data_IF_296942342282
#
_entry.id   IF_296942342282
#
_cell.length_a   1.000
_cell.length_b   1.000
_cell.length_c   1.000
_cell.angle_alpha   90.00
_cell.angle_beta   90.00
_cell.angle_gamma   90.00
#
_symmetry.space_group_name_H-M   'P 1'
#
loop_
_entity.id
_entity.type
_entity.pdbx_description
1 polymer ?
#
# COMPACT_ATOMS: atom_id res chain seq x y z
N UNK A 1 -9.33 45.16 9.03
CA UNK A 1 -8.58 43.85 8.67
C UNK A 1 -7.27 43.01 9.02
N UNK A 2 -6.99 43.02 10.18
CA UNK A 2 -5.56 42.53 10.97
C UNK A 2 -4.25 41.01 10.70
N UNK A 3 -3.31 41.94 10.34
CA UNK A 3 -2.29 40.63 9.91
C UNK A 3 -2.33 39.25 10.55
N UNK A 4 -3.00 39.40 11.61
CA UNK A 4 -3.20 38.07 12.26
C UNK A 4 -4.12 37.00 11.37
N UNK A 5 -5.47 37.83 10.92
CA UNK A 5 -6.20 36.78 10.17
C UNK A 5 -5.96 36.28 8.62
N UNK A 6 -4.95 37.18 8.19
CA UNK A 6 -4.28 36.95 6.77
C UNK A 6 -3.16 35.54 7.12
N UNK A 7 -3.13 35.41 8.48
CA UNK A 7 -2.05 34.15 8.76
C UNK A 7 -2.58 33.10 8.99
N UNK A 8 -3.76 32.75 9.85
CA UNK A 8 -4.60 32.04 9.98
C UNK A 8 -4.95 31.26 9.09
N UNK A 9 -5.88 32.35 7.59
CA UNK A 9 -6.40 31.85 6.59
C UNK A 9 -5.16 30.86 5.84
N UNK A 10 -4.13 31.27 5.89
CA UNK A 10 -2.94 31.15 4.88
C UNK A 10 -2.96 29.51 5.59
N UNK A 11 -2.72 29.42 7.21
CA UNK A 11 -2.10 28.45 7.78
C UNK A 11 -3.21 26.88 6.94
N UNK A 12 -4.77 27.28 7.78
CA UNK A 12 -5.61 26.85 7.15
C UNK A 12 -5.83 26.09 6.22
N UNK A 13 -5.45 27.05 4.45
CA UNK A 13 -6.01 26.46 3.59
C UNK A 13 -4.23 25.66 3.04
N UNK A 14 -2.78 25.59 3.60
CA UNK A 14 -1.88 24.77 3.74
C UNK A 14 -2.00 23.67 4.42
N UNK A 15 -2.73 23.54 5.08
CA UNK A 15 -3.15 22.33 5.78
C UNK A 15 -4.53 21.26 5.17
N UNK A 16 -5.51 22.36 4.38
CA UNK A 16 -6.49 21.85 3.57
C UNK A 16 -5.86 20.80 2.70
N UNK A 17 -4.78 21.67 1.77
CA UNK A 17 -3.97 21.62 0.38
C UNK A 17 -2.83 20.11 1.14
N UNK A 18 -2.55 19.90 2.07
CA UNK A 18 -1.48 18.64 2.51
C UNK A 18 -2.69 17.49 2.36
N UNK A 19 -3.82 17.49 3.46
CA UNK A 19 -4.80 16.47 3.59
C UNK A 19 -5.25 16.07 2.09
N UNK A 20 -5.54 16.86 1.27
CA UNK A 20 -6.24 16.96 0.00
C UNK A 20 -5.04 15.85 -1.04
N UNK A 21 -3.63 16.38 -0.96
CA UNK A 21 -2.69 15.34 -1.61
C UNK A 21 -2.27 14.23 -0.93
N UNK A 22 -2.01 14.26 0.09
CA UNK A 22 -2.43 12.90 0.83
C UNK A 22 -3.41 11.65 0.54
N UNK A 23 -4.81 12.31 0.73
CA UNK A 23 -5.52 11.70 -0.14
C UNK A 23 -5.64 10.75 -1.52
N UNK A 24 -5.37 12.41 -1.97
CA UNK A 24 -5.30 11.71 -3.94
C UNK A 24 -3.94 10.73 -3.83
N UNK A 25 -3.16 10.88 -3.36
CA UNK A 25 -2.00 9.76 -3.63
C UNK A 25 -2.93 8.73 -3.04
N UNK A 26 -3.49 8.14 -2.30
CA UNK A 26 -4.17 7.28 -1.49
C UNK A 26 -5.78 6.60 -2.88
N UNK A 27 -6.20 7.73 -3.25
CA UNK A 27 -6.93 6.99 -4.55
C UNK A 27 -5.95 6.38 -5.58
N UNK A 28 -4.97 7.26 -6.35
CA UNK A 28 -4.10 7.07 -7.41
C UNK A 28 -3.55 5.81 -7.25
N UNK A 29 -2.78 5.49 -5.69
CA UNK A 29 -2.71 4.21 -5.60
C UNK A 29 -3.24 2.85 -5.38
N UNK A 30 -4.63 2.90 -5.09
CA UNK A 30 -5.90 2.38 -4.81
C UNK A 30 -6.07 1.58 -6.68
N UNK A 31 -6.30 3.34 -7.58
CA UNK A 31 -5.88 2.86 -8.57
C UNK A 31 -5.12 2.07 -9.59
N UNK A 32 -3.77 2.11 -9.25
CA UNK A 32 -2.44 1.48 -9.52
C UNK A 32 -3.22 0.39 -9.23
N UNK A 33 -3.74 -0.37 -7.46
CA UNK A 33 -3.71 -1.90 -7.42
C UNK A 33 -4.98 -2.00 -8.47
N UNK A 34 -6.00 -1.70 -8.25
CA UNK A 34 -7.48 -2.07 -9.42
C UNK A 34 -6.72 -2.27 -10.49
N UNK A 35 -6.01 -1.21 -11.45
CA UNK A 35 -5.33 -2.29 -12.61
C UNK A 35 -4.62 -2.54 -12.69
N UNK A 36 -3.74 -3.13 -12.08
CA UNK A 36 -3.11 -4.33 -11.63
C UNK A 36 -3.82 -5.48 -11.73
N UNK A 37 -4.74 -5.61 -11.02
CA UNK A 37 -5.81 -6.53 -10.85
C UNK A 37 -6.20 -6.85 -11.83
N UNK A 38 -6.30 -6.12 -13.33
CA UNK A 38 -6.97 -6.61 -14.47
C UNK A 38 -6.47 -8.19 -15.23
N UNK A 39 -7.46 -8.19 -16.03
CA UNK A 39 -6.72 -10.27 -17.06
C UNK A 39 -5.75 -9.71 -17.58
N UNK A 40 -5.44 -8.71 -18.30
CA UNK A 40 -4.07 -7.98 -18.83
C UNK A 40 -2.93 -8.46 -17.90
N UNK A 41 -2.90 -8.50 -16.53
CA UNK A 41 -1.69 -8.94 -15.77
C UNK A 41 -2.32 -10.17 -14.97
N UNK A 42 -3.02 -11.30 -15.54
CA UNK A 42 -3.58 -12.80 -15.57
C UNK A 42 -1.78 -14.09 -15.99
N UNK A 43 -1.88 -14.41 -14.72
CA UNK A 43 -0.59 -15.34 -15.25
C UNK A 43 -0.99 -15.75 -16.21
N UNK A 44 -1.84 -16.40 -17.26
CA UNK A 44 -1.67 -16.47 -18.93
C UNK A 44 -1.15 -15.44 -19.55
N UNK A 45 -1.19 -13.84 -19.54
CA UNK A 45 -0.89 -12.86 -20.40
C UNK A 45 0.54 -12.60 -19.63
N UNK A 46 1.02 -12.77 -18.64
CA UNK A 46 2.18 -12.21 -17.98
C UNK A 46 3.36 -13.15 -17.79
N UNK A 47 2.81 -14.77 -18.07
CA UNK A 47 4.05 -15.48 -18.33
C UNK A 47 4.50 -15.63 -19.52
N UNK A 48 4.27 -15.16 -20.33
CA UNK A 48 4.98 -15.46 -21.53
C UNK A 48 6.16 -13.89 -21.47
N UNK A 49 5.91 -13.03 -21.58
CA UNK A 49 6.76 -12.13 -21.32
C UNK A 49 7.69 -12.03 -20.53
N UNK A 50 7.33 -12.37 -18.90
CA UNK A 50 8.44 -12.38 -18.22
C UNK A 50 9.36 -13.73 -17.70
N UNK A 51 8.83 -14.68 -19.38
CA UNK A 51 9.52 -15.31 -19.18
C UNK A 51 10.89 -15.70 -19.86
N UNK A 52 10.71 -14.70 -20.94
CA UNK A 52 12.01 -14.11 -22.18
C UNK A 52 12.74 -13.55 -20.87
N UNK A 53 12.60 -13.04 -19.44
CA UNK A 53 13.53 -12.77 -18.71
C UNK A 53 13.99 -13.73 -17.85
N UNK A 54 13.28 -14.42 -17.55
CA UNK A 54 13.15 -15.81 -16.36
C UNK A 54 14.50 -16.98 -17.11
N UNK A 55 14.20 -17.01 -18.35
CA UNK A 55 14.87 -17.83 -19.15
C UNK A 55 16.48 -17.47 -19.62
N UNK A 56 16.20 -15.85 -20.03
CA UNK A 56 17.61 -15.09 -19.78
C UNK A 56 18.60 -15.21 -18.81
N UNK A 57 17.97 -14.59 -17.75
CA UNK A 57 18.52 -15.00 -16.14
C UNK A 57 18.90 -16.16 -15.64
N UNK A 58 18.00 -17.03 -15.62
CA UNK A 58 18.52 -18.28 -14.90
C UNK A 58 18.05 -19.67 -15.96
N UNK A 59 18.55 -19.45 -17.61
CA UNK A 59 18.43 -20.42 -18.10
C UNK A 59 16.85 -21.26 -18.42
N UNK A 60 16.92 -22.40 -19.08
CA UNK A 60 15.86 -23.49 -19.20
C UNK A 60 15.06 -24.37 -18.05
N UNK A 61 14.16 -23.74 -17.71
CA UNK A 61 13.17 -24.11 -16.50
C UNK A 61 12.33 -25.09 -16.87
N UNK A 62 11.91 -25.98 -16.02
CA UNK A 62 10.24 -26.68 -16.23
C UNK A 62 9.17 -25.79 -15.93
N UNK A 63 8.38 -26.17 -17.07
CA UNK A 63 6.90 -25.08 -16.71
C UNK A 63 6.35 -25.00 -15.56
N UNK A 64 6.51 -25.83 -14.50
CA UNK A 64 6.17 -25.96 -13.12
C UNK A 64 6.99 -25.20 -12.32
N UNK A 65 8.08 -25.43 -12.59
CA UNK A 65 9.18 -24.39 -11.74
C UNK A 65 8.86 -22.77 -12.32
N UNK A 66 8.68 -22.48 -12.97
CA UNK A 66 8.61 -21.43 -13.64
C UNK A 66 6.97 -20.50 -13.33
N UNK A 67 5.85 -21.39 -13.65
CA UNK A 67 4.42 -21.04 -13.23
C UNK A 67 4.86 -20.80 -11.48
N UNK A 68 5.40 -21.72 -10.92
CA UNK A 68 5.36 -21.54 -9.04
C UNK A 68 5.94 -20.06 -9.23
N UNK A 69 7.35 -20.08 -9.57
CA UNK A 69 8.16 -18.18 -9.57
C UNK A 69 7.05 -17.30 -9.68
N UNK A 70 6.91 -17.11 -10.82
CA UNK A 70 5.38 -16.54 -10.97
C UNK A 70 3.89 -16.30 -9.99
N UNK A 71 3.61 -17.60 -9.46
CA UNK A 71 2.49 -16.96 -8.77
C UNK A 71 3.06 -16.86 -7.21
N UNK A 72 4.28 -17.10 -6.86
CA UNK A 72 5.31 -16.25 -5.81
C UNK A 72 5.40 -15.11 -6.17
N UNK A 73 5.61 -14.29 -6.98
CA UNK A 73 6.11 -13.42 -7.87
C UNK A 73 5.03 -12.27 -7.89
N UNK A 74 3.90 -13.00 -8.00
CA UNK A 74 2.53 -12.60 -8.07
C UNK A 74 2.05 -11.48 -6.40
N UNK A 75 1.85 -13.15 -5.48
CA UNK A 75 1.71 -13.04 -3.99
C UNK A 75 2.79 -11.69 -3.38
N UNK A 76 3.98 -12.07 -3.65
CA UNK A 76 4.88 -10.95 -3.21
C UNK A 76 4.40 -9.42 -3.62
N UNK A 77 3.86 -9.44 -4.89
CA UNK A 77 3.50 -7.79 -5.91
C UNK A 77 2.52 -7.25 -4.96
N UNK A 78 1.43 -8.49 -4.83
CA UNK A 78 -0.07 -7.66 -4.53
C UNK A 78 0.46 -7.38 -2.54
N UNK A 79 1.39 -8.44 -1.81
CA UNK A 79 2.05 -7.72 -0.27
C UNK A 79 2.63 -6.79 -0.35
N UNK A 80 3.31 -5.96 -1.53
CA UNK A 80 3.89 -4.94 -1.28
C UNK A 80 2.89 -3.32 -1.99
N UNK A 81 1.77 -4.04 -2.83
CA UNK A 81 1.02 -2.97 -3.20
C UNK A 81 0.01 -2.69 -2.39
N UNK A 82 -0.54 -3.99 -1.44
CA UNK A 82 -1.23 -3.21 -0.39
C UNK A 82 -0.59 -2.83 1.12
N UNK A 83 0.72 -3.15 1.35
CA UNK A 83 1.70 -2.35 2.25
C UNK A 83 1.88 -1.05 1.83
N UNK A 84 1.72 -0.46 0.37
CA UNK A 84 1.98 0.79 0.24
C UNK A 84 1.04 1.77 0.13
N UNK A 85 -0.31 0.68 0.31
CA UNK A 85 -1.30 1.76 0.09
C UNK A 85 -1.97 1.80 1.48
N UNK A 86 -1.95 0.54 2.52
CA UNK A 86 -1.41 0.65 4.17
C UNK A 86 -0.69 2.29 4.48
N UNK A 87 0.42 2.21 4.23
CA UNK A 87 1.26 3.53 4.17
C UNK A 87 0.96 4.67 4.37
N UNK A 88 0.26 4.93 2.96
CA UNK A 88 -0.44 5.94 2.56
C UNK A 88 -1.40 6.56 2.96
N UNK A 89 -2.41 5.40 3.56
CA UNK A 89 -3.65 5.84 4.27
C UNK A 89 -3.47 6.15 5.66
N UNK A 90 -2.74 5.25 6.44
CA UNK A 90 -2.27 5.28 7.75
C UNK A 90 -1.25 7.28 7.67
N UNK A 91 -0.50 7.38 6.67
CA UNK A 91 -0.01 8.96 6.63
C UNK A 91 -1.20 10.09 6.30
N UNK A 92 -2.33 9.75 5.76
CA UNK A 92 -3.18 10.92 4.89
C UNK A 92 -4.21 10.63 6.25
N UNK A 93 -4.49 9.51 7.48
CA UNK A 93 -5.42 9.50 8.54
C UNK A 93 -4.78 10.30 9.62
N UNK A 94 -3.20 10.07 9.65
CA UNK A 94 -2.20 10.95 10.51
C UNK A 94 -2.41 12.48 10.46
N UNK A 95 -2.36 12.76 9.48
CA UNK A 95 -2.49 14.48 8.78
C UNK A 95 -4.23 14.81 8.70
N UNK A 96 -4.62 14.53 8.77
CA UNK A 96 -6.30 13.98 8.58
C UNK A 96 -6.85 14.71 10.38
N UNK A 97 -6.66 13.25 11.14
CA UNK A 97 -7.18 13.89 12.55
C UNK A 97 -6.43 14.38 13.03
N UNK A 98 -6.78 15.25 14.10
CA UNK A 98 -6.38 15.63 15.45
C UNK A 98 -5.27 14.77 16.38
N UNK A 99 -4.32 15.20 16.77
CA UNK A 99 -3.41 14.98 17.52
C UNK A 99 -3.03 13.76 18.11
N UNK A 100 -2.78 12.39 18.41
CA UNK A 100 -3.50 11.69 19.80
C UNK A 100 -4.17 10.30 18.99
N UNK A 101 -4.62 10.06 17.56
CA UNK A 101 -5.34 8.79 17.17
C UNK A 101 -4.40 7.82 16.11
N UNK A 102 -3.08 7.64 16.68
CA UNK A 102 -2.46 6.27 16.24
C UNK A 102 -3.39 5.80 15.75
N UNK A 103 -4.39 5.19 16.81
CA UNK A 103 -5.27 3.92 16.42
C UNK A 103 -6.51 4.35 15.34
N UNK A 104 -6.76 4.77 15.35
CA UNK A 104 -7.86 5.43 14.26
C UNK A 104 -6.96 5.43 13.03
N UNK A 105 -5.86 5.98 13.08
CA UNK A 105 -4.52 5.70 11.56
C UNK A 105 -4.50 4.64 10.88
N UNK A 106 -4.06 3.49 12.40
CA UNK A 106 -4.23 2.19 12.07
C UNK A 106 -5.43 1.86 11.34
N UNK A 107 -6.48 1.63 12.34
CA UNK A 107 -8.05 1.39 12.10
C UNK A 107 -8.82 2.26 10.56
N UNK A 108 -8.23 2.94 10.03
CA UNK A 108 -8.27 3.43 8.74
C UNK A 108 -7.33 2.93 7.50
N UNK A 109 -6.09 2.53 7.86
CA UNK A 109 -5.27 1.71 6.42
C UNK A 109 -5.96 0.50 6.74
N UNK A 110 -5.89 -0.30 7.82
CA UNK A 110 -6.73 -1.71 7.88
C UNK A 110 -7.66 -1.95 7.12
N UNK A 111 -8.43 -0.79 7.24
CA UNK A 111 -9.99 -0.55 6.78
C UNK A 111 -10.04 -0.57 5.27
N UNK A 112 -9.40 0.32 4.87
CA UNK A 112 -9.16 0.61 3.56
C UNK A 112 -8.02 -0.35 2.94
N UNK A 113 -7.64 -1.05 3.31
CA UNK A 113 -7.18 -2.57 2.85
C UNK A 113 -7.73 -4.00 2.83
N UNK A 114 -8.57 -4.03 3.68
CA UNK A 114 -9.57 -4.42 3.93
C UNK A 114 -10.32 -4.93 2.51
N UNK A 115 -11.19 -3.72 2.13
CA UNK A 115 -12.06 -3.26 1.67
C UNK A 115 -11.61 -3.39 0.26
N UNK A 116 -10.19 -2.94 -0.14
CA UNK A 116 -10.10 -3.18 -1.50
C UNK A 116 -9.18 -4.11 -1.63
N UNK A 117 -8.86 -4.99 -1.01
CA UNK A 117 -8.56 -6.65 -1.60
C UNK A 117 -9.66 -7.24 -1.24
N UNK A 118 -10.96 -7.23 -0.53
CA UNK A 118 -12.20 -7.83 -0.81
C UNK A 118 -12.93 -7.67 -1.92
N UNK A 119 -12.97 -6.31 -2.24
CA UNK A 119 -12.92 -6.03 -3.76
C UNK A 119 -11.95 -6.33 -5.21
N UNK A 120 -10.85 -6.63 -5.05
CA UNK A 120 -10.11 -6.92 -5.69
C UNK A 120 -10.41 -8.37 -5.72
N UNK A 121 -10.46 -9.08 -4.86
CA UNK A 121 -10.74 -10.53 -4.99
C UNK A 121 -12.36 -10.80 -5.62
N UNK A 122 -13.18 -10.11 -4.91
CA UNK A 122 -14.44 -10.05 -5.97
C UNK A 122 -14.47 -10.17 -7.24
N UNK A 123 -13.73 -9.52 -7.56
CA UNK A 123 -13.36 -8.77 -9.66
C UNK A 123 -12.84 -10.20 -9.64
N UNK A 124 -11.49 -10.82 -9.40
CA UNK A 124 -10.70 -11.81 -9.73
C UNK A 124 -12.15 -13.02 -9.43
N UNK A 125 -12.74 -13.56 -8.74
CA UNK A 125 -13.62 -14.41 -8.60
C UNK A 125 -14.54 -14.65 -9.69
N UNK A 126 -15.10 -13.52 -10.57
CA UNK A 126 -15.92 -13.12 -11.62
C UNK A 126 -14.88 -13.23 -12.75
N UNK A 127 -13.76 -13.74 -12.64
CA UNK A 127 -13.09 -13.37 -14.28
C UNK A 127 -13.07 -14.69 -14.69
N UNK A 128 -12.65 -15.21 -15.85
CA UNK A 128 -12.92 -16.62 -16.72
C UNK A 128 -11.29 -16.86 -16.37
N UNK A 129 -10.06 -15.77 -16.17
CA UNK A 129 -8.71 -15.90 -16.40
C UNK A 129 -8.08 -16.07 -14.65
N UNK A 130 -9.07 -15.74 -13.63
CA UNK A 130 -8.49 -16.23 -12.42
C UNK A 130 -8.88 -17.00 -11.83
N UNK A 131 -8.94 -17.58 -10.74
CA UNK A 131 -9.72 -17.98 -9.57
C UNK A 131 -9.49 -17.32 -8.20
N UNK A 132 -10.43 -16.22 -8.05
CA UNK A 132 -10.19 -16.09 -6.45
C UNK A 132 -10.01 -16.73 -5.19
N UNK A 133 -9.40 -16.51 -4.26
CA UNK A 133 -9.20 -17.40 -3.18
C UNK A 133 -9.42 -16.38 -1.68
N UNK A 134 -10.63 -16.41 -1.23
CA UNK A 134 -10.41 -15.86 0.17
C UNK A 134 -9.20 -15.80 0.74
N UNK A 135 -8.17 -16.93 0.64
CA UNK A 135 -7.21 -16.56 1.31
C UNK A 135 -6.05 -15.69 0.79
N UNK A 136 -6.24 -15.17 -0.04
CA UNK A 136 -5.71 -14.11 -1.29
C UNK A 136 -5.87 -12.88 -0.30
N UNK A 137 -7.34 -12.38 0.15
CA UNK A 137 -7.63 -11.60 1.17
C UNK A 137 -6.64 -11.24 2.56
N UNK A 138 -6.51 -12.23 2.90
CA UNK A 138 -5.49 -12.37 4.21
C UNK A 138 -4.51 -12.23 4.01
N UNK A 139 -3.78 -12.78 2.62
CA UNK A 139 -1.98 -12.50 2.34
C UNK A 139 -1.85 -10.87 1.71
N UNK A 140 -3.21 -10.58 1.41
CA UNK A 140 -2.56 -9.01 1.16
C UNK A 140 -2.68 -8.16 2.29
N UNK A 141 -3.90 -8.29 3.81
CA UNK A 141 -4.25 -8.10 4.47
C UNK A 141 -2.90 -7.93 5.67
N UNK A 142 -2.05 -9.41 5.32
CA UNK A 142 -0.68 -8.94 6.16
C UNK A 142 0.16 -8.21 5.77
N UNK A 143 0.03 -7.93 4.51
CA UNK A 143 1.00 -6.74 4.15
C UNK A 143 0.66 -5.11 4.71
N UNK A 144 -0.72 -5.31 4.75
CA UNK A 144 -1.14 -3.48 5.11
C UNK A 144 -0.73 -3.66 6.73
N UNK A 145 -0.52 -4.87 7.40
CA UNK A 145 -0.34 -5.52 9.23
C UNK A 145 1.41 -4.60 9.12
N UNK A 146 1.97 -5.77 8.17
CA UNK A 146 3.59 -5.71 8.27
C UNK A 146 4.17 -3.93 8.12
N UNK A 147 3.44 -3.46 7.11
CA UNK A 147 3.49 -1.68 7.24
C UNK A 147 3.35 -1.04 8.20
N UNK A 148 2.26 -1.21 8.59
CA UNK A 148 1.72 -0.26 9.64
C UNK A 148 2.55 -0.64 11.09
N UNK A 149 2.55 -2.03 11.66
CA UNK A 149 3.69 -2.54 12.31
C UNK A 149 5.36 -1.66 12.01
N UNK A 150 5.77 -2.06 10.86
CA UNK A 150 6.89 -1.82 10.74
C UNK A 150 7.40 -0.11 11.00
N UNK A 151 6.38 0.99 10.57
CA UNK A 151 6.52 2.29 10.84
C UNK A 151 6.38 2.33 11.95
N UNK A 152 4.96 1.73 12.73
CA UNK A 152 4.78 2.32 14.45
C UNK A 152 6.24 1.60 15.06
N UNK A 153 7.01 1.01 14.73
CA UNK A 153 8.47 0.18 15.45
C UNK A 153 9.53 1.40 15.11
N UNK A 154 9.76 1.79 14.30
CA UNK A 154 10.38 2.53 13.33
C UNK A 154 10.18 4.07 14.12
N UNK A 155 8.90 4.50 14.01
CA UNK A 155 8.79 5.86 14.90
C UNK A 155 9.28 5.52 16.24
N UNK A 156 8.62 4.82 17.05
CA UNK A 156 8.97 4.33 18.43
C UNK A 156 10.62 4.37 18.86
N UNK A 157 11.53 3.86 18.19
CA UNK A 157 13.05 3.69 18.17
C UNK A 157 13.23 5.03 17.72
N UNK A 158 13.09 5.89 16.41
CA UNK A 158 13.43 7.60 16.55
C UNK A 158 13.10 8.32 17.91
N UNK A 159 12.23 7.89 17.95
CA UNK A 159 11.75 9.23 19.18
C UNK A 159 12.53 8.68 20.55
N UNK A 160 12.89 7.67 20.67
CA UNK A 160 13.83 7.79 22.39
C UNK A 160 15.57 7.66 21.94
N UNK A 161 15.70 8.10 20.58
CA UNK A 161 17.29 8.33 20.47
C UNK A 161 17.38 9.64 21.72
N UNK A 162 18.42 9.55 22.64
CA UNK A 162 18.86 10.75 23.23
C UNK A 162 18.93 11.72 22.45
N UNK A 163 18.41 13.28 22.85
CA UNK A 163 18.58 14.48 21.90
C UNK A 163 20.38 14.42 22.91
N UNK A 164 21.59 14.67 22.19
CA UNK A 164 22.92 15.30 22.37
C UNK A 164 22.74 16.80 22.50
N UNK A 165 22.90 17.05 24.03
CA UNK A 165 22.85 18.33 23.76
C UNK A 165 23.97 19.09 23.64
N UNK A 166 24.22 20.20 22.46
CA UNK A 166 25.69 20.48 22.69
C UNK A 166 26.29 21.08 23.91
N UNK A 167 27.26 20.98 24.52
CA UNK A 167 27.84 21.23 25.68
C UNK A 167 28.43 22.39 24.77
N UNK A 168 28.34 23.96 25.93
CA UNK A 168 28.41 25.15 25.44
C UNK A 168 29.80 25.56 25.93
#
# INVERSE_FOLDING_TARGET
MSRGDSDETRKAERSRRRIAIAWTLVVIWAAIVWFLGTDAFSLRNTSDVMGVWLDWLIGDMDYRTRYRIYLGARKAAHVVEYAILALLTFRAALITAHRHQIATACSAALFIVATLASADEARQALSDARTGSPWDVLIDLTGGVIAVTGVLVISRRMRGAPQTQPTA
#
